data_IF_836908957603
#
_entry.id   IF_836908957603
#
_cell.length_a   1.000
_cell.length_b   1.000
_cell.length_c   1.000
_cell.angle_alpha   90.00
_cell.angle_beta   90.00
_cell.angle_gamma   90.00
#
_symmetry.space_group_name_H-M   'P 1'
#
loop_
_entity.id
_entity.type
_entity.pdbx_description
1 polymer ?
#
# COMPACT_ATOMS: atom_id res chain seq x y z
N UNK A 1 -7.55 -18.19 16.01
CA UNK A 1 -6.65 -18.36 14.62
C UNK A 1 -6.57 -17.25 13.83
N UNK A 2 -5.13 -16.78 14.10
CA UNK A 2 -5.07 -15.53 13.18
C UNK A 2 -5.37 -15.73 11.84
N UNK A 3 -6.11 -15.60 11.36
CA UNK A 3 -6.25 -15.57 9.97
C UNK A 3 -5.54 -14.43 8.74
N UNK A 4 -4.98 -14.52 7.57
CA UNK A 4 -4.23 -13.81 6.68
C UNK A 4 -5.12 -12.55 6.93
N UNK A 5 -4.12 -11.64 7.11
CA UNK A 5 -4.68 -10.26 6.72
C UNK A 5 -5.47 -9.79 5.23
N UNK A 6 -6.16 -9.00 5.34
CA UNK A 6 -7.16 -8.93 3.68
C UNK A 6 -6.88 -8.27 2.80
N UNK A 7 -4.83 -7.81 2.98
CA UNK A 7 -3.78 -7.26 2.02
C UNK A 7 -2.95 -7.88 2.13
N UNK A 8 -2.43 -8.41 1.20
CA UNK A 8 -1.08 -9.57 1.35
C UNK A 8 -0.25 -9.49 -0.38
N UNK A 9 0.94 -10.26 -0.58
CA UNK A 9 1.08 -10.28 -1.51
C UNK A 9 1.24 -11.94 -1.64
N UNK A 10 1.20 -12.70 -2.58
CA UNK A 10 1.46 -14.56 -2.83
C UNK A 10 3.08 -14.83 -3.03
N UNK A 11 3.78 -13.67 -3.96
CA UNK A 11 4.97 -14.33 -4.06
C UNK A 11 5.53 -12.74 -4.45
N UNK A 12 6.60 -12.53 -5.00
CA UNK A 12 7.72 -11.33 -5.64
C UNK A 12 7.53 -10.49 -6.64
N UNK A 13 6.24 -10.67 -7.46
CA UNK A 13 5.97 -10.02 -8.47
C UNK A 13 5.46 -8.83 -8.29
N UNK A 14 5.05 -8.48 -6.81
CA UNK A 14 4.77 -7.10 -6.39
C UNK A 14 3.19 -7.08 -6.24
N UNK A 15 2.27 -7.88 -6.84
CA UNK A 15 0.99 -7.87 -6.72
C UNK A 15 0.62 -8.09 -5.65
N UNK A 16 -0.52 -6.88 -5.31
CA UNK A 16 -1.25 -6.63 -3.79
C UNK A 16 -2.42 -7.04 -3.86
N UNK A 17 -2.69 -8.38 -3.01
CA UNK A 17 -4.15 -9.03 -3.15
C UNK A 17 -5.14 -8.65 -2.24
N UNK A 18 -6.51 -7.97 -2.30
CA UNK A 18 -7.04 -7.44 -1.53
C UNK A 18 -8.39 -8.81 -1.27
N UNK A 19 -8.28 -9.57 -0.54
CA UNK A 19 -8.62 -10.94 -0.40
C UNK A 19 -9.90 -10.73 0.86
N UNK A 20 -11.02 -10.88 1.50
CA UNK A 20 -11.93 -10.52 2.29
C UNK A 20 -13.32 -10.43 1.52
N UNK A 21 -13.76 -11.36 2.86
CA UNK A 21 -15.60 -11.58 2.88
C UNK A 21 -16.18 -9.46 3.02
N UNK A 22 -15.19 -8.69 3.23
CA UNK A 22 -16.04 -7.52 3.53
C UNK A 22 -15.90 -6.62 2.40
N UNK A 23 -17.01 -6.34 1.98
CA UNK A 23 -16.76 -5.43 0.98
C UNK A 23 -16.74 -3.66 1.51
N UNK A 24 -15.23 -3.02 1.08
CA UNK A 24 -15.42 -1.98 1.62
C UNK A 24 -14.41 -1.30 1.31
N UNK A 25 -13.71 0.03 1.42
CA UNK A 25 -12.01 0.14 0.68
C UNK A 25 -11.17 0.12 1.83
N UNK A 26 -10.28 -0.39 0.89
CA UNK A 26 -8.91 -0.99 1.52
C UNK A 26 -7.41 -0.06 0.93
N UNK A 27 -6.87 0.79 1.84
CA UNK A 27 -6.34 1.25 1.98
C UNK A 27 -4.72 1.18 1.40
N UNK A 28 -3.65 2.06 0.87
CA UNK A 28 -1.95 1.74 1.22
C UNK A 28 -1.82 1.29 2.47
N UNK A 29 -2.10 2.17 2.86
CA UNK A 29 -1.73 2.84 4.43
C UNK A 29 -1.82 1.78 5.35
N UNK A 30 -2.81 0.73 4.96
CA UNK A 30 -3.13 -0.35 6.32
C UNK A 30 -2.21 -1.28 5.65
N UNK A 31 -1.74 -1.72 4.25
CA UNK A 31 -0.84 -2.44 4.02
C UNK A 31 0.17 -2.10 4.08
N UNK A 32 0.80 -0.58 4.58
CA UNK A 32 2.19 -0.45 5.60
C UNK A 32 2.53 -0.50 6.75
N UNK A 33 1.22 -0.82 7.13
CA UNK A 33 1.28 -0.77 8.89
C UNK A 33 1.23 -2.67 8.90
N UNK A 34 0.26 -3.56 8.05
CA UNK A 34 0.46 -5.15 8.37
C UNK A 34 2.05 -5.33 7.90
N UNK A 35 2.89 -4.56 7.19
CA UNK A 35 4.24 -5.45 7.15
C UNK A 35 4.71 -4.35 8.16
N UNK A 36 4.71 -3.73 9.22
CA UNK A 36 5.48 -3.19 9.69
C UNK A 36 6.53 -1.98 9.57
N UNK A 37 5.90 -1.01 7.87
CA UNK A 37 6.96 -0.42 7.46
C UNK A 37 6.69 1.18 8.30
N UNK A 38 6.70 1.46 9.12
CA UNK A 38 6.89 2.80 9.56
C UNK A 38 7.68 3.87 8.62
N UNK A 39 6.88 4.74 8.05
CA UNK A 39 7.44 5.55 6.94
C UNK A 39 8.34 7.40 7.80
N UNK A 40 7.45 7.54 9.20
CA UNK A 40 7.34 8.61 9.93
C UNK A 40 8.75 9.40 10.28
N UNK A 41 9.51 8.63 10.15
CA UNK A 41 11.11 8.75 10.27
C UNK A 41 11.75 9.15 9.18
N UNK A 42 11.36 9.41 7.78
CA UNK A 42 11.84 9.76 6.53
C UNK A 42 11.47 11.20 6.39
N UNK A 43 12.75 11.66 5.70
CA UNK A 43 12.54 12.91 5.21
C UNK A 43 11.69 13.55 4.47
N UNK A 44 11.36 12.39 2.95
CA UNK A 44 10.53 12.68 2.43
C UNK A 44 10.07 11.31 1.69
N UNK A 45 8.40 11.13 1.69
CA UNK A 45 8.23 10.26 1.00
C UNK A 45 6.75 10.55 -0.29
N UNK A 46 7.00 10.08 -1.02
CA UNK A 46 6.15 10.89 -1.91
C UNK A 46 5.64 9.35 -3.36
N UNK A 47 4.49 9.51 -3.63
CA UNK A 47 3.75 8.67 -4.19
C UNK A 47 3.42 9.04 -5.90
N UNK A 48 3.29 7.93 -6.90
CA UNK A 48 2.59 7.75 -8.01
C UNK A 48 1.73 6.67 -8.25
N UNK A 49 0.62 7.59 -8.91
CA UNK A 49 -0.54 5.79 -9.53
C UNK A 49 -0.74 5.91 -10.82
N UNK A 50 -0.05 5.25 -11.37
CA UNK A 50 -0.24 5.08 -12.77
C UNK A 50 1.12 6.19 -13.62
N UNK A 51 2.06 6.65 -12.91
CA UNK A 51 2.69 8.06 -13.06
C UNK A 51 2.13 9.79 -12.98
N UNK A 52 0.79 9.39 -12.30
CA UNK A 52 0.13 10.57 -12.09
C UNK A 52 1.17 10.60 -10.42
N UNK A 53 0.99 12.49 -10.16
CA UNK A 53 1.17 12.23 -8.34
C UNK A 53 0.43 12.11 -7.35
N UNK A 54 0.41 11.31 -6.58
CA UNK A 54 -0.99 11.28 -5.40
C UNK A 54 -0.20 11.60 -4.12
N UNK A 55 -0.82 12.93 -3.59
CA UNK A 55 -0.45 13.53 -2.36
C UNK A 55 -0.27 12.04 -0.91
N UNK A 56 -1.34 11.86 -0.82
CA UNK A 56 -1.60 10.98 0.51
C UNK A 56 -1.74 9.45 0.56
N UNK A 57 -0.75 9.03 0.40
CA UNK A 57 -0.32 7.47 0.64
C UNK A 57 -1.00 6.82 1.48
N UNK A 58 -1.33 7.35 2.35
CA UNK A 58 -1.92 6.58 3.53
C UNK A 58 -3.30 6.38 3.27
N UNK A 59 -4.17 7.23 2.48
CA UNK A 59 -5.83 7.08 1.91
C UNK A 59 -5.67 6.87 0.57
N UNK A 60 -4.97 6.40 0.11
CA UNK A 60 -4.88 5.90 -1.58
C UNK A 60 -5.82 4.14 -1.58
N UNK A 61 -6.62 4.62 -1.88
CA UNK A 61 -8.11 2.97 -1.88
C UNK A 61 -7.23 2.29 -2.93
N UNK A 62 -6.83 1.23 -2.81
CA UNK A 62 -6.52 0.35 -3.96
C UNK A 62 -7.71 0.33 -5.40
N UNK A 63 -6.90 0.09 -6.17
CA UNK A 63 -7.75 -0.37 -7.59
C UNK A 63 -7.17 -1.19 -8.19
N UNK A 64 -7.86 -2.30 -9.35
CA UNK A 64 -7.74 -3.21 -9.66
C UNK A 64 -6.19 -2.36 -11.09
N UNK A 65 -5.22 -3.24 -11.28
CA UNK A 65 -4.64 -2.87 -12.01
C UNK A 65 -3.43 -1.64 -12.16
N UNK A 66 -3.49 -0.72 -10.64
CA UNK A 66 -3.18 0.14 -10.44
C UNK A 66 -1.79 0.36 -10.36
N UNK A 67 -0.91 0.71 -11.22
CA UNK A 67 0.60 0.76 -10.71
C UNK A 67 0.94 1.76 -9.53
N UNK A 68 1.37 1.01 -8.71
CA UNK A 68 1.84 2.51 -7.59
C UNK A 68 3.28 2.39 -7.10
N UNK A 69 4.17 3.44 -6.82
CA UNK A 69 5.52 3.73 -6.98
C UNK A 69 5.26 4.67 -5.34
N UNK A 70 5.89 3.90 -4.22
CA UNK A 70 6.69 4.55 -3.20
C UNK A 70 7.30 4.93 -3.55
N UNK A 71 8.19 6.29 -3.42
CA UNK A 71 9.59 6.95 -3.11
C UNK A 71 9.76 7.60 -1.62
N UNK A 72 10.50 6.68 -1.16
CA UNK A 72 11.16 7.33 0.05
C UNK A 72 12.45 7.89 0.15
N UNK A 73 12.76 8.91 0.50
CA UNK A 73 14.29 9.77 0.83
C UNK A 73 14.62 9.65 1.93
N UNK A 74 15.78 8.44 1.96
CA UNK A 74 16.73 8.90 3.42
C UNK A 74 17.62 9.26 3.77
N UNK A 75 17.56 10.35 4.67
CA UNK A 75 18.58 10.81 4.58
C UNK A 75 19.90 10.33 4.65
#
# INVERSE_FOLDING_TARGET
MTGMAPLHTHDTSGIIHVESYKIRDYYLGQLLVIWGLDLSGYKQVTMTVNGQSFPDYQNYVFKDGDKIILSVNTK
#
